data_IF_692133442467
#
_entry.id   IF_692133442467
#
_cell.length_a   1.000
_cell.length_b   1.000
_cell.length_c   1.000
_cell.angle_alpha   90.00
_cell.angle_beta   90.00
_cell.angle_gamma   90.00
#
_symmetry.space_group_name_H-M   'P 1'
#
loop_
_entity.id
_entity.type
_entity.pdbx_description
1 polymer ?
#
# COMPACT_ATOMS: atom_id res chain seq x y z
N UNK A 1 14.44 10.18 14.04
CA UNK A 1 13.28 10.78 14.87
C UNK A 1 12.93 9.19 15.66
N UNK A 2 12.49 9.44 16.82
CA UNK A 2 12.10 8.38 17.94
C UNK A 2 10.67 8.34 17.31
N UNK A 3 9.95 7.32 17.01
CA UNK A 3 8.46 6.99 16.50
C UNK A 3 7.87 7.00 17.43
N UNK A 4 6.61 7.53 17.77
CA UNK A 4 5.33 7.78 18.80
C UNK A 4 4.56 6.45 18.99
N UNK A 5 4.05 6.42 20.36
CA UNK A 5 3.48 5.09 20.43
C UNK A 5 2.81 4.83 19.65
N UNK A 6 1.80 5.30 18.60
CA UNK A 6 0.63 5.43 17.48
C UNK A 6 1.25 4.78 16.41
N UNK A 7 2.90 5.62 16.32
CA UNK A 7 3.21 4.89 14.66
C UNK A 7 3.60 3.61 15.14
N UNK A 8 4.63 3.61 16.33
CA UNK A 8 4.82 1.78 16.73
C UNK A 8 3.50 1.08 17.01
N UNK A 9 2.25 1.34 17.33
CA UNK A 9 1.11 0.02 17.25
C UNK A 9 0.73 0.60 16.26
N UNK A 10 0.73 1.35 14.99
CA UNK A 10 0.23 1.23 13.77
C UNK A 10 1.36 0.13 12.76
N UNK A 11 2.87 -0.15 13.00
CA UNK A 11 3.66 -0.91 12.35
C UNK A 11 3.48 -2.35 12.70
N UNK A 12 3.25 -2.29 14.17
CA UNK A 12 3.27 -3.53 15.16
C UNK A 12 1.63 -4.21 14.35
N UNK A 13 0.64 -3.00 14.03
CA UNK A 13 -0.81 -4.27 13.40
C UNK A 13 -0.55 -4.63 12.36
N UNK A 14 0.05 -3.82 11.40
CA UNK A 14 0.58 -4.25 9.96
C UNK A 14 1.53 -6.00 9.81
N UNK A 15 2.53 -5.64 11.02
CA UNK A 15 3.45 -6.66 11.21
C UNK A 15 2.36 -8.13 11.29
N UNK A 16 1.73 -7.68 12.69
CA UNK A 16 0.54 -8.74 13.17
C UNK A 16 0.21 -9.61 11.80
N UNK A 17 -0.65 -8.47 11.20
CA UNK A 17 -1.86 -8.72 9.89
C UNK A 17 -1.31 -9.64 9.58
N UNK A 18 0.34 -9.31 8.33
CA UNK A 18 1.00 -10.24 7.42
C UNK A 18 1.30 -11.69 8.28
N UNK A 19 1.80 -11.74 9.25
CA UNK A 19 2.22 -12.99 9.95
C UNK A 19 1.03 -13.89 10.44
N UNK A 20 0.27 -13.43 10.61
CA UNK A 20 -0.92 -14.03 11.19
C UNK A 20 -2.32 -14.68 10.69
N UNK A 21 -2.49 -13.57 9.96
CA UNK A 21 -3.79 -13.50 8.85
C UNK A 21 -3.41 -14.11 7.47
N UNK A 22 -4.71 -15.05 7.42
CA UNK A 22 -5.12 -15.87 6.23
C UNK A 22 -4.53 -15.42 5.10
N UNK A 23 -5.09 -14.26 4.71
CA UNK A 23 -5.13 -13.72 3.67
C UNK A 23 -3.88 -13.11 2.90
N UNK A 24 -3.14 -12.87 3.95
CA UNK A 24 -1.64 -12.27 3.29
C UNK A 24 -0.81 -13.53 2.98
N UNK A 25 -1.32 -14.93 2.91
CA UNK A 25 -0.96 -15.53 2.15
C UNK A 25 -1.62 -16.34 1.15
N UNK A 26 -2.60 -15.94 1.53
CA UNK A 26 -3.89 -16.56 0.14
C UNK A 26 -3.96 -15.33 -1.04
N UNK A 27 -3.54 -14.40 -0.47
CA UNK A 27 -3.79 -13.69 -1.83
C UNK A 27 -3.03 -14.05 -3.11
N UNK A 28 -1.37 -14.38 -2.78
CA UNK A 28 -0.58 -15.35 -4.44
C UNK A 28 -0.99 -16.41 -4.05
N UNK A 29 -1.53 -17.57 -3.13
CA UNK A 29 -2.21 -18.91 -3.65
C UNK A 29 -3.61 -18.76 -4.23
N UNK A 30 -3.78 -17.37 -5.09
CA UNK A 30 -5.45 -17.52 -5.36
C UNK A 30 -5.53 -17.47 -6.80
N UNK A 31 -5.53 -18.29 -7.63
CA UNK A 31 -5.62 -18.94 -8.63
C UNK A 31 -5.92 -17.78 -9.61
N UNK A 32 -7.02 -17.44 -9.65
CA UNK A 32 -8.33 -15.91 -10.16
C UNK A 32 -6.89 -15.17 -9.96
N UNK A 33 -6.24 -14.05 -9.02
CA UNK A 33 -5.47 -13.60 -8.68
C UNK A 33 -4.58 -13.11 -9.52
N UNK A 34 -3.79 -14.46 -9.20
CA UNK A 34 -2.70 -14.69 -9.92
C UNK A 34 -2.78 -14.45 -11.18
N UNK A 35 -3.96 -15.08 -12.16
CA UNK A 35 -3.86 -14.85 -13.63
C UNK A 35 -3.95 -13.44 -13.65
N UNK A 36 -4.75 -12.56 -13.13
CA UNK A 36 -5.23 -11.23 -13.52
C UNK A 36 -4.21 -9.91 -12.80
N UNK A 37 -3.41 -10.44 -11.87
CA UNK A 37 -2.38 -9.51 -11.57
C UNK A 37 -1.80 -8.46 -12.62
N UNK A 38 -1.19 -9.19 -13.53
CA UNK A 38 -0.80 -8.14 -14.35
C UNK A 38 -1.91 -7.40 -15.37
N UNK A 39 -2.75 -7.71 -15.72
CA UNK A 39 -3.93 -6.71 -15.90
C UNK A 39 -4.43 -5.34 -14.95
N UNK A 40 -4.28 -5.89 -13.74
CA UNK A 40 -4.53 -5.11 -12.71
C UNK A 40 -3.70 -3.43 -12.82
N UNK A 41 -2.31 -4.23 -12.79
CA UNK A 41 -1.37 -3.41 -12.68
C UNK A 41 -1.30 -2.24 -14.08
N UNK A 42 -1.34 -3.24 -15.16
CA UNK A 42 -1.32 -2.29 -16.40
C UNK A 42 -2.76 -1.12 -16.42
N UNK A 43 -3.95 -1.71 -16.04
CA UNK A 43 -4.75 -1.41 -15.88
C UNK A 43 -4.99 -0.10 -15.09
N UNK A 44 -4.53 -0.01 -13.61
CA UNK A 44 -3.98 1.20 -12.69
C UNK A 44 -2.98 2.23 -13.19
N UNK A 45 -1.59 1.59 -13.85
CA UNK A 45 -1.03 2.66 -14.65
C UNK A 45 -1.26 3.07 -15.93
N UNK A 46 -2.29 3.01 -16.39
CA UNK A 46 -2.67 2.72 -17.97
C UNK A 46 -1.37 2.73 -19.18
N UNK A 47 -0.54 1.53 -18.89
CA UNK A 47 0.55 1.57 -19.75
C UNK A 47 0.12 0.13 -20.22
N UNK A 48 0.59 -0.54 -21.37
CA UNK A 48 0.94 -1.68 -22.19
C UNK A 48 1.81 -2.36 -21.56
N UNK A 49 2.25 -3.76 -21.50
CA UNK A 49 2.90 -4.77 -21.42
C UNK A 49 4.26 -4.36 -22.42
N UNK A 50 4.11 -3.72 -23.26
CA UNK A 50 5.55 -3.89 -23.97
C UNK A 50 6.16 -2.66 -23.17
N UNK A 51 4.85 -1.58 -22.83
CA UNK A 51 5.79 -0.45 -22.14
C UNK A 51 7.00 -0.11 -20.71
N UNK A 52 6.10 -1.76 -20.07
CA UNK A 52 6.38 -1.68 -18.91
C UNK A 52 7.62 -2.62 -18.16
N UNK A 53 7.85 -3.61 -19.59
CA UNK A 53 8.80 -4.94 -19.64
C UNK A 53 10.06 -4.19 -19.67
N UNK A 54 11.19 -4.48 -18.54
CA UNK A 54 12.56 -4.00 -17.91
C UNK A 54 12.26 -3.05 -17.15
N UNK A 55 11.61 -2.06 -16.79
CA UNK A 55 11.47 -0.87 -16.14
C UNK A 55 11.43 -1.23 -14.76
N UNK A 56 12.48 -0.40 -13.45
CA UNK A 56 12.72 -0.28 -12.85
C UNK A 56 11.39 -0.17 -11.46
N UNK A 57 11.47 -0.64 -10.82
CA UNK A 57 10.17 -0.44 -9.96
C UNK A 57 10.88 -0.62 -8.22
N UNK A 58 10.40 0.41 -7.57
CA UNK A 58 10.44 0.42 -6.47
C UNK A 58 8.59 -0.06 -6.01
N UNK A 59 8.12 -0.98 -4.99
CA UNK A 59 7.37 -1.16 -4.67
C UNK A 59 7.52 -0.83 -2.79
N UNK A 60 6.79 0.42 -2.69
CA UNK A 60 6.58 0.65 -1.28
C UNK A 60 5.57 0.62 -0.12
N UNK A 61 5.88 -0.51 0.70
CA UNK A 61 4.74 -0.64 1.66
C UNK A 61 4.21 -2.46 1.16
N UNK A 62 5.62 -3.29 0.27
CA UNK A 62 5.03 -4.66 -0.18
C UNK A 62 3.94 -5.14 0.29
N UNK A 63 4.30 -5.11 2.02
CA UNK A 63 3.27 -6.24 2.63
C UNK A 63 3.41 -7.55 2.25
N UNK A 64 2.77 -8.54 1.66
CA UNK A 64 2.99 -10.02 1.29
C UNK A 64 3.38 -9.82 -0.25
N UNK A 65 3.69 -8.76 -0.60
CA UNK A 65 4.69 -9.07 -1.93
C UNK A 65 3.53 -9.13 -3.24
N UNK A 66 2.29 -9.15 -3.18
CA UNK A 66 1.29 -9.20 -4.23
C UNK A 66 1.68 -8.40 -5.38
N UNK A 67 1.96 -7.23 -5.32
CA UNK A 67 2.00 -6.22 -6.45
C UNK A 67 3.10 -6.36 -6.89
N UNK A 68 4.39 -6.32 -5.71
CA UNK A 68 5.63 -6.75 -6.59
C UNK A 68 5.97 -8.75 -7.30
N UNK A 69 5.24 -9.56 -6.74
CA UNK A 69 4.87 -10.24 -7.66
C UNK A 69 4.19 -10.22 -8.80
N UNK A 70 3.45 -9.36 -9.48
CA UNK A 70 2.83 -9.08 -10.49
C UNK A 70 3.90 -8.31 -11.41
N UNK A 71 4.31 -7.10 -11.02
CA UNK A 71 5.92 -6.34 -11.81
C UNK A 71 6.68 -7.55 -12.08
N UNK A 72 7.31 -8.34 -11.18
CA UNK A 72 8.16 -9.03 -11.38
C UNK A 72 7.71 -10.23 -12.91
N UNK A 73 6.30 -10.41 -12.87
CA UNK A 73 5.61 -11.58 -13.86
C UNK A 73 5.74 -10.34 -15.36
N UNK A 74 5.59 -9.07 -15.09
CA UNK A 74 5.31 -8.52 -15.96
C UNK A 74 7.26 -7.54 -16.49
N UNK A 75 8.04 -8.63 -16.16
CA UNK A 75 9.37 -8.06 -16.09
C UNK A 75 10.45 -6.79 -15.95
N UNK A 76 9.37 -6.59 -14.74
CA UNK A 76 10.37 -5.57 -14.39
C UNK A 76 11.15 -6.21 -13.64
N UNK A 77 12.13 -5.00 -12.99
CA UNK A 77 13.45 -5.02 -11.96
C UNK A 77 12.83 -4.60 -10.46
N UNK A 78 12.32 -4.89 -9.66
CA UNK A 78 11.61 -4.97 -8.36
C UNK A 78 12.46 -4.85 -7.38
N UNK A 79 12.45 -3.81 -6.79
CA UNK A 79 13.06 -3.45 -5.19
C UNK A 79 11.78 -3.40 -4.27
N UNK A 80 11.46 -4.02 -3.12
CA UNK A 80 10.46 -4.14 -2.43
C UNK A 80 10.48 -3.62 -1.24
N UNK A 81 10.16 -2.52 -0.58
CA UNK A 81 10.12 -2.16 1.24
C UNK A 81 9.44 -2.64 2.04
N UNK A 82 9.15 -2.53 2.87
CA UNK A 82 8.36 -2.56 4.13
C UNK A 82 9.14 -2.21 5.73
N UNK A 83 8.46 -1.16 6.19
CA UNK A 83 9.02 -0.75 7.17
C UNK A 83 8.73 -1.89 8.76
N UNK A 84 8.73 -3.17 8.46
CA UNK A 84 8.52 -3.99 9.28
C UNK A 84 8.65 -5.56 8.41
N UNK A 85 9.59 -6.53 9.76
CA UNK A 85 9.86 -7.22 9.31
C UNK A 85 9.09 -7.94 8.54
N UNK A 86 7.91 -8.42 8.84
CA UNK A 86 7.19 -9.93 8.79
C UNK A 86 6.77 -9.88 7.03
N UNK A 87 6.40 -8.48 6.84
CA UNK A 87 6.24 -8.61 5.25
C UNK A 87 7.11 -8.23 4.68
N UNK A 88 7.94 -8.44 5.00
CA UNK A 88 9.29 -8.12 3.94
C UNK A 88 10.20 -9.91 4.07
N UNK A 89 9.95 -10.46 4.99
CA UNK A 89 9.90 -12.31 4.92
C UNK A 89 9.14 -12.58 3.86
N UNK A 90 7.67 -12.15 4.46
CA UNK A 90 6.68 -12.86 3.69
C UNK A 90 7.01 -12.45 1.91
N UNK A 91 7.37 -11.68 1.30
CA UNK A 91 7.64 -10.85 0.65
C UNK A 91 8.58 -12.09 -0.02
N UNK A 92 9.86 -12.00 0.17
CA UNK A 92 11.23 -13.10 0.08
C UNK A 92 10.33 -14.37 -0.53
N UNK A 93 10.01 -14.85 0.67
CA UNK A 93 9.11 -16.33 0.20
C UNK A 93 8.57 -16.40 -0.74
N UNK A 94 7.18 -15.13 -1.21
CA UNK A 94 6.56 -15.85 -1.90
C UNK A 94 7.07 -15.05 -3.46
N UNK A 95 8.02 -13.84 -3.37
CA UNK A 95 9.07 -13.33 -4.51
C UNK A 95 10.40 -13.51 -4.71
N UNK A 96 10.82 -14.49 -4.71
CA UNK A 96 12.74 -14.96 -4.59
C UNK A 96 13.49 -14.07 -5.38
N UNK A 97 12.64 -13.23 -6.28
CA UNK A 97 13.61 -12.98 -7.42
C UNK A 97 13.73 -11.39 -7.55
N UNK A 98 13.16 -10.79 -6.04
CA UNK A 98 13.08 -9.79 -6.19
C UNK A 98 14.34 -9.14 -4.92
N UNK A 99 14.60 -7.81 -4.95
CA UNK A 99 15.27 -7.43 -3.71
C UNK A 99 14.03 -6.59 -3.01
N UNK A 100 15.08 -7.32 -1.32
CA UNK A 100 13.48 -6.85 -0.32
C UNK A 100 14.47 -6.32 1.04
N UNK A 101 13.78 -4.83 0.90
CA UNK A 101 14.47 -3.96 2.02
C UNK A 101 13.78 -3.54 3.17
N UNK A 102 13.94 -3.88 4.54
CA UNK A 102 13.21 -3.71 5.64
C UNK A 102 13.65 -1.92 5.73
N UNK A 103 12.63 -0.90 5.68
CA UNK A 103 12.96 0.21 5.47
C UNK A 103 11.91 1.13 5.63
N UNK A 104 11.54 2.49 6.50
CA UNK A 104 10.98 3.30 6.76
C UNK A 104 10.91 4.03 5.42
N UNK A 105 9.79 4.65 4.98
CA UNK A 105 9.26 5.36 3.70
C UNK A 105 9.97 6.55 4.35
N UNK A 106 10.02 7.07 5.14
CA UNK A 106 10.72 8.52 5.33
C UNK A 106 12.09 8.36 5.20
N UNK A 107 13.15 7.37 5.55
CA UNK A 107 14.28 7.18 5.41
C UNK A 107 15.39 6.51 3.62
N UNK A 108 13.93 5.82 2.36
CA UNK A 108 13.92 6.12 1.18
C UNK A 108 14.55 6.93 0.90
N UNK A 109 14.75 8.24 0.99
CA UNK A 109 15.15 9.03 -0.18
C UNK A 109 17.00 8.71 -0.02
N UNK A 110 17.22 8.60 1.43
CA UNK A 110 18.88 8.57 1.68
C UNK A 110 19.19 6.50 1.44
N UNK A 111 18.22 5.96 1.92
CA UNK A 111 18.94 4.78 1.43
C UNK A 111 19.12 4.65 -0.22
N UNK A 112 18.26 5.04 -0.97
CA UNK A 112 18.49 4.88 -2.09
C UNK A 112 18.86 6.29 -3.12
N UNK A 113 19.54 6.84 -2.56
CA UNK A 113 20.22 8.25 -2.99
C UNK A 113 20.73 8.13 -4.73
N UNK A 114 21.35 6.96 -4.28
CA UNK A 114 22.03 6.72 -6.05
C UNK A 114 20.39 6.00 -6.84
N UNK A 115 20.08 5.69 -6.47
CA UNK A 115 18.89 4.96 -7.80
C UNK A 115 17.73 5.84 -7.71
N UNK A 116 17.41 5.96 -8.80
CA UNK A 116 15.89 6.06 -9.43
C UNK A 116 15.12 5.46 -10.26
N UNK A 117 13.77 5.73 -10.04
CA UNK A 117 13.06 4.38 -10.98
C UNK A 117 12.23 5.03 -11.45
N UNK A 118 11.61 3.86 -12.58
CA UNK A 118 10.69 4.30 -13.83
C UNK A 118 9.31 4.14 -12.99
N UNK A 119 9.00 3.68 -12.10
CA UNK A 119 7.82 3.64 -11.37
C UNK A 119 8.20 3.23 -9.58
N UNK A 120 7.29 4.44 -9.32
CA UNK A 120 7.27 4.21 -7.61
C UNK A 120 5.77 3.61 -7.57
N UNK A 121 5.26 2.78 -6.66
CA UNK A 121 4.01 2.14 -6.63
C UNK A 121 4.09 2.05 -4.66
N UNK A 122 2.92 3.00 -4.51
CA UNK A 122 2.70 2.80 -3.03
C UNK A 122 1.44 2.67 -2.65
N UNK A 123 0.86 1.59 -2.69
CA UNK A 123 -0.64 1.59 -2.54
C UNK A 123 -1.22 0.73 -1.18
N UNK A 124 -1.80 1.58 -0.57
CA UNK A 124 -2.40 1.28 0.52
C UNK A 124 -1.29 1.94 2.02
N UNK A 125 -0.34 2.86 2.06
CA UNK A 125 0.54 2.93 3.06
C UNK A 125 0.58 4.57 3.30
N UNK A 126 0.88 5.32 2.38
CA UNK A 126 1.22 6.79 3.16
C UNK A 126 -0.14 7.41 4.06
N UNK A 127 -1.32 7.13 3.91
CA UNK A 127 -2.61 7.42 4.93
C UNK A 127 -2.05 6.36 6.39
N UNK A 128 -1.78 5.70 6.35
CA UNK A 128 -0.80 4.80 8.17
C UNK A 128 0.36 5.47 8.34
N UNK A 129 1.00 6.44 8.02
CA UNK A 129 2.34 7.21 8.42
C UNK A 129 1.86 8.66 8.87
N UNK A 130 2.74 8.89 9.75
CA UNK A 130 2.78 10.16 10.71
C UNK A 130 2.33 10.87 10.16
N UNK A 131 2.79 11.72 8.99
CA UNK A 131 2.71 12.87 7.90
C UNK A 131 2.99 12.36 6.69
N UNK A 132 1.53 11.99 6.27
CA UNK A 132 1.21 11.48 4.47
C UNK A 132 2.08 12.41 3.24
N UNK A 133 1.82 13.78 3.80
CA UNK A 133 2.62 14.64 2.80
C UNK A 133 4.03 14.73 2.86
N UNK A 134 4.83 14.44 4.13
CA UNK A 134 6.26 14.10 3.75
C UNK A 134 6.42 12.43 3.56
N UNK A 135 5.88 11.52 3.24
CA UNK A 135 5.76 10.64 2.78
C UNK A 135 5.78 10.00 1.67
N UNK A 136 4.78 11.39 0.76
CA UNK A 136 4.28 11.65 0.10
C UNK A 136 6.12 12.01 -1.08
N UNK A 137 6.54 13.53 -0.38
CA UNK A 137 7.25 13.86 -0.55
C UNK A 137 8.72 13.12 -0.77
N UNK A 138 8.97 12.05 0.35
CA UNK A 138 9.53 11.28 0.10
C UNK A 138 9.83 10.40 -1.10
N UNK A 139 8.63 10.23 -1.20
CA UNK A 139 8.16 8.89 -2.86
C UNK A 139 8.80 9.74 -4.44
N UNK A 140 8.69 11.54 -4.38
CA UNK A 140 9.03 12.27 -5.00
C UNK A 140 10.30 12.18 -5.34
N UNK A 141 11.03 12.04 -4.07
CA UNK A 141 12.70 12.10 -4.22
C UNK A 141 13.25 10.76 -4.97
N UNK A 142 12.27 9.88 -5.70
CA UNK A 142 12.93 8.56 -5.95
C UNK A 142 12.63 8.47 -7.59
N UNK A 143 11.93 9.95 -7.86
CA UNK A 143 11.48 9.84 -9.45
C UNK A 143 12.26 10.30 -10.33
N UNK A 144 13.28 10.20 -11.94
CA UNK A 144 13.19 10.95 -12.31
C UNK A 144 12.66 11.89 -13.31
N UNK A 145 13.06 12.17 -14.51
CA UNK A 145 11.95 13.18 -15.33
C UNK A 145 10.75 12.05 -15.79
N UNK A 146 10.86 10.98 -16.59
CA UNK A 146 9.86 10.38 -17.04
C UNK A 146 9.22 8.83 -16.12
N UNK A 147 9.63 9.33 -15.18
CA UNK A 147 9.07 8.27 -13.82
C UNK A 147 7.35 8.16 -13.85
N UNK A 148 6.83 7.37 -13.20
CA UNK A 148 5.52 7.13 -12.76
C UNK A 148 5.25 7.29 -11.38
N UNK A 149 4.80 8.03 -10.65
CA UNK A 149 4.49 7.66 -9.40
C UNK A 149 2.72 6.98 -9.23
N UNK A 150 2.59 6.11 -8.74
CA UNK A 150 1.62 5.48 -8.67
C UNK A 150 0.93 5.69 -6.82
N UNK A 151 -0.08 5.69 -6.78
CA UNK A 151 -0.92 6.09 -5.33
C UNK A 151 -2.22 5.27 -5.19
N UNK A 152 -2.46 4.77 -3.94
CA UNK A 152 -3.74 4.07 -4.00
C UNK A 152 -4.10 4.82 -1.99
N UNK A 153 -4.64 5.47 -2.08
CA UNK A 153 -4.93 5.69 -0.15
C UNK A 153 -6.55 6.27 -0.13
N UNK A 154 -6.78 6.25 1.24
CA UNK A 154 -7.86 6.08 1.94
C UNK A 154 -8.84 7.33 1.64
N UNK A 155 -9.73 7.39 1.16
CA UNK A 155 -10.46 8.58 0.96
C UNK A 155 -11.32 9.62 1.81
N UNK A 156 -11.42 10.59 2.07
CA UNK A 156 -12.12 11.56 3.12
C UNK A 156 -13.96 10.91 3.39
N UNK A 157 -14.63 10.28 2.03
CA UNK A 157 -15.72 9.70 2.01
C UNK A 157 -15.58 8.00 2.75
N UNK A 158 -14.99 7.70 3.65
CA UNK A 158 -14.64 6.51 4.63
C UNK A 158 -15.52 6.95 5.44
N UNK A 159 -16.68 6.12 5.82
CA UNK A 159 -18.07 6.73 7.12
C UNK A 159 -17.54 6.85 8.55
N UNK A 160 -18.11 7.04 9.66
CA UNK A 160 -17.82 7.82 10.42
C UNK A 160 -18.08 6.69 11.61
N UNK A 161 -18.38 5.60 11.06
CA UNK A 161 -19.24 4.42 11.87
C UNK A 161 -17.80 3.63 12.09
N UNK A 162 -16.96 3.46 10.82
CA UNK A 162 -15.22 2.91 11.28
C UNK A 162 -14.55 3.54 11.85
N UNK A 163 -14.71 4.79 11.44
CA UNK A 163 -13.80 5.08 12.74
C UNK A 163 -14.40 5.07 14.44
N UNK A 164 -15.35 5.24 14.88
CA UNK A 164 -15.92 4.61 16.39
C UNK A 164 -15.71 3.26 16.50
N UNK A 165 -16.03 2.65 15.62
CA UNK A 165 -15.40 0.60 15.63
C UNK A 165 -14.44 1.29 15.73
N UNK A 166 -12.88 1.38 15.76
CA UNK A 166 -11.92 1.37 15.21
C UNK A 166 -11.31 2.05 16.76
N UNK A 167 -11.59 3.22 16.98
CA UNK A 167 -11.41 3.40 18.61
C UNK A 167 -12.03 2.38 19.45
N UNK A 168 -12.96 1.88 19.50
CA UNK A 168 -13.55 0.67 20.44
C UNK A 168 -12.68 -0.50 20.15
N UNK A 169 -12.30 -1.31 19.17
CA UNK A 169 -11.64 -2.09 18.85
C UNK A 169 -9.96 -1.86 19.55
N UNK A 170 -9.27 -1.04 19.34
CA UNK A 170 -8.02 -0.19 19.88
C UNK A 170 -7.62 -0.45 20.65
N UNK A 171 -8.82 -0.71 21.78
CA UNK A 171 -8.67 -1.18 23.61
C UNK A 171 -8.01 -2.64 23.59
N UNK A 172 -8.37 -3.56 22.36
CA UNK A 172 -7.46 -4.50 23.09
C UNK A 172 -6.62 -5.16 22.49
N UNK A 173 -6.34 -6.02 22.42
CA UNK A 173 -4.64 -7.09 22.10
C UNK A 173 -4.99 -6.97 20.65
N UNK A 174 -3.75 -7.07 19.88
CA UNK A 174 -4.23 -7.73 18.74
C UNK A 174 -4.97 -8.99 18.16
N UNK A 175 -4.67 -10.28 18.64
CA UNK A 175 -5.61 -11.35 18.71
C UNK A 175 -6.97 -11.51 19.30
N UNK A 176 -7.00 -10.66 20.14
CA UNK A 176 -8.77 -10.27 20.91
C UNK A 176 -9.27 -9.31 19.69
N UNK A 177 -8.59 -8.36 18.94
CA UNK A 177 -9.42 -7.52 17.65
C UNK A 177 -9.32 -8.78 16.70
N UNK A 178 -8.36 -9.78 16.48
CA UNK A 178 -8.90 -10.62 15.26
C UNK A 178 -10.17 -11.58 15.70
N UNK A 179 -10.08 -12.09 16.98
CA UNK A 179 -11.57 -12.81 17.39
C UNK A 179 -12.74 -11.76 17.11
N UNK A 180 -12.50 -10.49 17.46
CA UNK A 180 -14.04 -9.96 17.63
C UNK A 180 -14.13 -9.34 15.58
N UNK A 181 -13.38 -9.21 14.99
CA UNK A 181 -13.28 -8.96 13.99
C UNK A 181 -14.66 -10.39 13.33
N UNK A 182 -13.90 -11.26 13.78
CA UNK A 182 -14.17 -12.69 13.41
C UNK A 182 -15.73 -13.23 13.69
N UNK A 183 -16.01 -12.96 14.96
CA UNK A 183 -17.09 -12.63 15.68
C UNK A 183 -18.41 -11.96 14.68
N UNK A 184 -18.08 -10.53 14.59
CA UNK A 184 -18.56 -9.41 14.17
C UNK A 184 -19.38 -10.44 12.19
N UNK A 185 -18.44 -10.44 11.53
CA UNK A 185 -18.31 -11.79 10.44
C UNK A 185 -19.34 -12.15 10.53
N UNK A 186 -18.62 -13.19 11.91
CA UNK A 186 -19.83 -14.54 11.63
C UNK A 186 -21.37 -14.05 11.90
N UNK A 187 -21.75 -12.89 12.57
CA UNK A 187 -23.32 -12.45 13.22
C UNK A 187 -23.38 -11.79 11.62
N UNK A 188 -22.77 -11.30 10.96
CA UNK A 188 -23.48 -10.52 9.61
C UNK A 188 -23.42 -9.45 10.10
N UNK A 189 -22.76 -8.37 11.01
CA UNK A 189 -22.27 -7.31 11.32
C UNK A 189 -21.10 -6.35 10.23
N UNK A 190 -20.05 -7.27 10.22
CA UNK A 190 -19.15 -6.63 9.17
C UNK A 190 -19.28 -7.85 7.88
N UNK A 191 -18.65 -7.31 6.83
CA UNK A 191 -18.58 -7.75 5.85
C UNK A 191 -17.34 -7.77 4.89
N UNK A 192 -16.90 -8.29 4.18
CA UNK A 192 -15.60 -8.71 4.10
C UNK A 192 -14.61 -9.47 4.58
N UNK A 193 -13.69 -9.93 4.02
CA UNK A 193 -12.38 -10.34 4.59
C UNK A 193 -11.73 -10.42 5.97
N UNK A 194 -11.28 -10.98 6.51
CA UNK A 194 -10.99 -10.88 8.12
C UNK A 194 -9.10 -9.84 7.36
N UNK A 195 -8.35 -9.99 6.81
CA UNK A 195 -7.56 -9.30 6.72
C UNK A 195 -8.29 -7.58 6.26
N UNK A 196 -9.22 -7.29 5.07
CA UNK A 196 -9.45 -6.08 5.08
C UNK A 196 -9.80 -5.14 5.77
N UNK A 197 -10.93 -6.10 7.01
CA UNK A 197 -11.15 -5.25 8.30
C UNK A 197 -10.40 -5.50 9.26
N UNK A 198 -9.10 -6.00 9.17
CA UNK A 198 -8.36 -5.78 9.79
C UNK A 198 -7.21 -4.41 9.75
N UNK A 199 -7.19 -4.38 8.36
CA UNK A 199 -6.33 -3.06 7.93
C UNK A 199 -7.17 -1.72 8.32
N UNK A 200 -8.37 -1.76 8.08
CA UNK A 200 -9.37 -0.59 8.14
C UNK A 200 -9.53 -0.33 9.46
N UNK A 201 -9.35 -1.54 10.59
CA UNK A 201 -9.51 -1.30 12.06
C UNK A 201 -8.50 -1.20 12.95
N UNK A 202 -7.68 -1.63 12.46
CA UNK A 202 -6.54 -2.13 14.04
C UNK A 202 -5.39 -0.96 13.91
N UNK A 203 -4.81 -0.38 12.88
CA UNK A 203 -4.22 0.54 13.00
C UNK A 203 -5.18 2.15 13.80
N UNK A 204 -3.86 2.43 14.18
CA UNK A 204 -4.07 3.98 14.94
C UNK A 204 -4.50 4.79 14.20
N UNK A 205 -2.99 5.16 13.04
CA UNK A 205 -2.72 6.27 12.07
C UNK A 205 -3.45 5.79 11.02
N UNK A 206 -4.54 6.49 10.86
CA UNK A 206 -5.46 6.15 9.55
C UNK A 206 -6.04 7.98 9.39
N UNK A 207 -5.26 8.41 8.19
CA UNK A 207 -5.38 9.33 7.44
C UNK A 207 -6.71 9.15 6.38
N UNK A 208 -7.42 10.35 6.29
CA UNK A 208 -8.04 10.69 5.10
C UNK A 208 -8.15 11.51 4.28
N UNK A 209 -7.95 11.33 3.12
CA UNK A 209 -7.34 11.99 1.90
C UNK A 209 -7.96 12.62 1.14
N UNK A 210 -8.61 13.57 0.48
CA UNK A 210 -9.31 14.38 -0.12
C UNK A 210 -8.68 14.37 -1.52
N UNK A 211 -9.54 14.32 -2.88
CA UNK A 211 -8.88 14.16 -3.82
C UNK A 211 -8.08 15.46 -3.88
N UNK A 212 -8.87 16.66 -3.48
CA UNK A 212 -8.19 18.15 -3.73
C UNK A 212 -7.25 18.23 -2.76
N UNK A 213 -6.65 17.59 -1.93
CA UNK A 213 -5.51 17.78 -1.01
C UNK A 213 -4.10 16.63 -1.77
N UNK A 214 -4.58 15.60 -1.94
CA UNK A 214 -3.96 15.05 -3.00
C UNK A 214 -3.50 15.50 -3.71
N UNK A 215 -4.22 16.20 -4.97
CA UNK A 215 -3.58 16.66 -5.98
C UNK A 215 -3.15 18.30 -5.92
N UNK A 216 -2.92 18.92 -4.66
CA UNK A 216 -2.09 19.86 -4.04
C UNK A 216 -0.89 19.30 -4.24
N UNK A 217 -0.54 17.87 -3.24
CA UNK A 217 0.83 17.73 -3.34
C UNK A 217 1.36 17.72 -4.89
N UNK A 218 0.24 16.60 -5.29
CA UNK A 218 1.35 16.34 -6.83
C UNK A 218 1.55 17.56 -7.26
N UNK A 219 0.65 18.66 -7.32
CA UNK A 219 1.31 20.16 -7.94
C UNK A 219 2.05 20.73 -7.54
N UNK A 220 2.24 20.51 -6.04
CA UNK A 220 3.06 21.63 -5.38
C UNK A 220 4.79 20.57 -5.79
N UNK A 221 4.55 19.88 -6.12
CA UNK A 221 5.96 19.07 -6.80
C UNK A 221 6.39 19.07 -8.05
N UNK A 222 5.42 19.41 -8.75
CA UNK A 222 6.02 19.48 -10.66
C UNK A 222 5.40 18.07 -11.21
N UNK A 223 4.15 17.63 -10.50
CA UNK A 223 3.36 16.32 -11.25
C UNK A 223 2.01 17.10 -11.54
N UNK A 224 2.09 16.24 -12.85
CA UNK A 224 0.90 16.14 -13.34
C UNK A 224 -0.24 15.29 -12.63
N UNK A 225 -1.43 15.46 -12.16
CA UNK A 225 -2.06 14.58 -11.36
C UNK A 225 -3.32 14.00 -12.39
N UNK A 226 -3.26 12.69 -12.27
CA UNK A 226 -4.37 11.84 -13.00
C UNK A 226 -5.26 11.01 -12.20
N UNK A 227 -6.12 11.34 -11.64
CA UNK A 227 -7.46 10.30 -10.86
C UNK A 227 -7.47 9.63 -12.08
N UNK A 228 -7.24 7.95 -11.73
CA UNK A 228 -8.19 7.14 -12.49
C UNK A 228 -8.59 5.54 -11.12
N UNK A 229 -10.42 5.39 -11.49
CA UNK A 229 -10.44 3.97 -10.68
C UNK A 229 -10.28 2.68 -11.77
N UNK A 230 -9.73 2.16 -11.10
CA UNK A 230 -9.33 0.85 -12.03
C UNK A 230 -10.31 -0.01 -12.13
N UNK A 231 -10.65 -0.77 -13.32
CA UNK A 231 -11.80 -1.68 -13.62
C UNK A 231 -12.61 -2.74 -12.67
N UNK A 232 -11.47 -3.29 -11.88
CA UNK A 232 -11.44 -4.24 -10.88
C UNK A 232 -11.77 -3.03 -9.69
N UNK A 233 -11.48 -2.13 -9.36
CA UNK A 233 -12.12 -1.53 -7.95
C UNK A 233 -13.42 -0.66 -8.36
N UNK A 234 -13.80 -0.78 -9.47
CA UNK A 234 -14.94 0.47 -9.92
C UNK A 234 -16.04 0.66 -8.94
N UNK A 235 -16.18 -0.16 -7.72
CA UNK A 235 -16.84 0.15 -6.47
C UNK A 235 -16.35 0.65 -5.32
N UNK A 236 -14.90 1.12 -5.26
CA UNK A 236 -14.07 1.67 -4.60
C UNK A 236 -14.65 3.07 -4.01
N UNK A 237 -14.56 3.19 -3.15
CA UNK A 237 -14.58 5.18 -2.84
C UNK A 237 -13.23 5.72 -2.60
N UNK A 238 -12.27 4.68 -2.86
CA UNK A 238 -11.08 5.22 -2.57
C UNK A 238 -10.11 6.01 -3.35
N UNK A 239 -9.20 6.57 -3.20
CA UNK A 239 -8.42 7.33 -4.14
C UNK A 239 -6.89 6.26 -5.28
N UNK A 240 -7.21 6.24 -5.98
CA UNK A 240 -5.86 5.84 -7.07
C UNK A 240 -5.76 6.99 -8.33
N UNK A 241 -4.44 7.50 -7.60
CA UNK A 241 -3.58 8.17 -8.40
C UNK A 241 -2.82 8.14 -9.24
N UNK A 242 -2.15 9.15 -10.35
CA UNK A 242 -1.14 8.75 -10.93
C UNK A 242 -0.04 10.07 -11.16
N UNK A 243 1.19 10.11 -10.75
CA UNK A 243 1.45 11.38 -11.71
C UNK A 243 2.63 11.18 -12.29
N UNK A 244 3.08 12.42 -13.68
CA UNK A 244 4.55 12.30 -14.16
C UNK A 244 4.49 13.70 -13.86
N UNK A 245 5.99 13.83 -14.22
CA UNK A 245 6.83 15.41 -13.89
C UNK A 245 6.23 15.97 -15.43
N UNK A 246 5.75 17.21 -15.17
CA UNK A 246 5.53 18.31 -16.10
C UNK A 246 6.86 19.03 -16.74
#
# INVERSE_FOLDING_TARGET
MEKTKEEIQTIKSFDYQWRNLPNSKYLLTDEEWRKNVDSYILDELQVTKEWIKGKTVIDVGCGGGRWTYGFARLGCNVIATDVSDGPCELTRENVPQAEVIMVDIFELPQRMKDKKFDIIWCWGVIHHTANPQAAFSSLVQLMHKDSILHLYVYSWNRGKKEKMLSDLINLFSFKSKENIIRLLIKIHVLHGSVHALFDALSPKIKHRISESLLKSWFTAHGLEYRQYTPRWAIYSKDLFATGKRV
#
